data_IF_897713962852
#
_entry.id   IF_897713962852
#
_cell.length_a   1.000
_cell.length_b   1.000
_cell.length_c   1.000
_cell.angle_alpha   90.00
_cell.angle_beta   90.00
_cell.angle_gamma   90.00
#
_symmetry.space_group_name_H-M   'P 1'
#
loop_
_entity.id
_entity.type
_entity.pdbx_description
1 polymer ?
#
# COMPACT_ATOMS: atom_id res chain seq x y z
N UNK A 1 29.74 17.25 -19.20
CA UNK A 1 28.58 16.48 -18.88
C UNK A 1 28.64 16.36 -17.35
N UNK A 2 27.34 17.07 -16.51
CA UNK A 2 26.80 17.02 -15.47
C UNK A 2 26.99 15.90 -14.73
N UNK A 3 27.96 15.97 -13.24
CA UNK A 3 27.73 15.08 -12.81
C UNK A 3 25.96 14.79 -11.89
N UNK A 4 26.28 13.30 -11.68
CA UNK A 4 24.90 12.70 -11.50
C UNK A 4 23.97 12.72 -10.24
N UNK A 5 25.20 13.15 -9.39
CA UNK A 5 25.01 14.15 -8.52
C UNK A 5 24.16 15.41 -8.17
N UNK A 6 24.38 16.32 -8.97
CA UNK A 6 23.86 17.74 -9.47
C UNK A 6 22.60 17.62 -9.94
N UNK A 7 22.40 16.88 -11.03
CA UNK A 7 21.21 16.31 -11.50
C UNK A 7 20.23 16.07 -10.31
N UNK A 8 20.69 14.88 -9.58
CA UNK A 8 19.64 14.43 -8.54
C UNK A 8 19.47 15.31 -7.78
N UNK A 9 20.24 15.92 -7.23
CA UNK A 9 20.12 17.26 -5.91
C UNK A 9 18.91 18.39 -7.02
N UNK A 10 19.11 18.47 -8.22
CA UNK A 10 18.33 19.41 -8.42
C UNK A 10 16.83 18.82 -9.40
N UNK A 11 16.74 17.48 -9.83
CA UNK A 11 15.25 16.76 -9.66
C UNK A 11 14.40 16.84 -8.37
N UNK A 12 15.31 16.41 -6.99
CA UNK A 12 14.87 16.42 -5.83
C UNK A 12 14.24 17.95 -5.47
N UNK A 13 15.34 19.03 -5.81
CA UNK A 13 14.50 20.64 -5.29
C UNK A 13 13.15 20.73 -6.29
N UNK A 14 13.47 20.55 -7.50
CA UNK A 14 12.32 20.81 -8.82
C UNK A 14 11.25 20.06 -8.25
N UNK A 15 10.69 18.70 -7.48
CA UNK A 15 9.82 18.02 -7.08
C UNK A 15 9.07 18.77 -6.07
N UNK A 16 10.17 19.23 -5.16
CA UNK A 16 9.62 19.99 -3.41
C UNK A 16 8.92 21.47 -4.06
N UNK A 17 9.62 21.80 -5.30
CA UNK A 17 9.01 22.94 -5.93
C UNK A 17 7.74 22.79 -5.91
N UNK A 18 7.55 22.25 -7.36
CA UNK A 18 6.23 21.29 -7.77
C UNK A 18 5.12 21.26 -6.60
N UNK A 19 5.86 20.59 -5.03
CA UNK A 19 4.44 20.51 -4.27
C UNK A 19 4.00 21.53 -3.68
N UNK A 20 5.56 22.40 -3.40
CA UNK A 20 4.50 23.55 -2.45
C UNK A 20 3.59 24.48 -3.87
N UNK A 21 3.83 24.33 -5.11
CA UNK A 21 3.27 24.97 -6.06
C UNK A 21 1.59 24.76 -6.11
N UNK A 22 1.70 23.61 -6.21
CA UNK A 22 0.13 22.30 -6.02
C UNK A 22 -0.15 22.73 -4.71
N UNK A 23 0.36 22.60 -3.66
CA UNK A 23 -0.18 22.92 -2.21
C UNK A 23 -0.50 24.84 -2.40
N UNK A 24 -0.02 25.31 -2.84
CA UNK A 24 -0.47 27.06 -2.89
C UNK A 24 -1.53 26.94 -3.71
N UNK A 25 -2.04 26.29 -4.23
CA UNK A 25 -3.45 26.37 -5.35
C UNK A 25 -4.53 24.98 -5.33
N UNK A 26 -5.21 24.92 -4.32
CA UNK A 26 -6.90 24.63 -3.86
C UNK A 26 -7.18 23.64 -4.80
N UNK A 27 -7.42 24.76 -6.50
CA UNK A 27 -8.38 24.00 -7.30
C UNK A 27 -7.25 23.25 -7.81
N UNK A 28 -6.35 23.19 -8.19
CA UNK A 28 -5.32 22.21 -9.19
C UNK A 28 -4.99 21.14 -7.77
N UNK A 29 -5.02 21.08 -6.61
CA UNK A 29 -4.57 20.06 -5.95
C UNK A 29 -5.80 19.52 -5.61
N UNK A 30 -7.18 19.82 -5.84
CA UNK A 30 -8.77 19.43 -5.93
C UNK A 30 -9.15 18.59 -7.16
N UNK A 31 -7.99 19.07 -8.35
CA UNK A 31 -8.23 18.04 -9.74
C UNK A 31 -7.22 17.53 -9.30
N UNK A 32 -6.07 16.89 -8.55
CA UNK A 32 -5.20 15.95 -8.64
C UNK A 32 -5.66 14.57 -7.28
N UNK A 33 -6.34 15.25 -6.49
CA UNK A 33 -6.74 14.25 -5.45
C UNK A 33 -8.01 13.27 -6.10
N UNK A 34 -8.69 13.90 -7.15
CA UNK A 34 -9.77 13.52 -7.59
C UNK A 34 -10.92 12.94 -6.54
N UNK A 35 -11.30 11.42 -7.54
CA UNK A 35 -12.09 10.88 -6.03
C UNK A 35 -11.87 10.29 -4.78
N UNK A 36 -12.33 9.92 -4.25
CA UNK A 36 -11.96 9.44 -2.54
C UNK A 36 -10.80 8.21 -2.43
N UNK A 37 -11.19 7.34 -3.70
CA UNK A 37 -10.32 6.47 -4.44
C UNK A 37 -8.59 7.03 -3.97
N UNK A 38 -8.83 7.88 -5.07
CA UNK A 38 -7.58 8.58 -5.30
C UNK A 38 -7.08 9.45 -4.23
N UNK A 39 -7.71 10.16 -3.97
CA UNK A 39 -7.64 10.56 -2.18
C UNK A 39 -6.85 9.59 -0.94
N UNK A 40 -7.23 8.70 -1.45
CA UNK A 40 -6.86 7.70 -0.08
C UNK A 40 -5.40 7.05 -0.56
N UNK A 41 -5.61 6.83 -2.30
CA UNK A 41 -4.01 6.73 -2.73
C UNK A 41 -2.55 6.86 -2.13
N UNK A 42 -3.23 8.20 -2.57
CA UNK A 42 -2.08 9.93 -2.66
C UNK A 42 -1.73 9.42 -0.88
N UNK A 43 -2.41 9.82 -0.31
CA UNK A 43 -2.04 9.76 1.27
C UNK A 43 -1.25 8.70 1.53
N UNK A 44 -2.28 7.57 1.53
CA UNK A 44 -1.41 6.44 1.32
C UNK A 44 0.17 6.39 0.95
N UNK A 45 0.50 6.85 -0.10
CA UNK A 45 1.83 7.12 -0.35
C UNK A 45 2.56 7.64 -0.13
N UNK A 46 1.80 8.83 0.29
CA UNK A 46 2.73 9.89 0.70
C UNK A 46 3.17 9.04 2.24
N UNK A 47 2.01 8.64 3.08
CA UNK A 47 2.83 8.30 4.61
C UNK A 47 3.63 7.40 3.99
N UNK A 48 3.52 6.24 3.70
CA UNK A 48 4.48 5.24 3.07
C UNK A 48 5.75 5.50 3.00
N UNK A 49 6.11 6.57 1.64
CA UNK A 49 7.20 6.98 1.51
C UNK A 49 8.25 7.72 2.70
N UNK A 50 7.12 8.70 3.68
CA UNK A 50 8.06 9.14 4.70
C UNK A 50 8.24 7.77 6.22
N UNK A 51 7.40 6.87 5.97
CA UNK A 51 7.89 5.87 6.96
C UNK A 51 8.73 4.88 6.33
N UNK A 52 8.65 4.89 4.71
CA UNK A 52 10.13 3.67 4.49
C UNK A 52 11.45 4.30 4.09
N UNK A 53 10.97 5.27 4.12
CA UNK A 53 12.51 6.54 3.15
C UNK A 53 12.95 7.95 4.23
N UNK A 54 11.91 8.09 5.27
CA UNK A 54 11.85 9.26 5.98
C UNK A 54 13.91 9.46 6.61
N UNK A 55 14.41 8.28 6.50
CA UNK A 55 16.19 9.04 7.01
C UNK A 55 17.00 9.57 5.99
N UNK A 56 16.27 8.96 4.44
CA UNK A 56 16.44 9.92 3.27
C UNK A 56 16.24 11.25 3.05
N UNK A 57 15.03 11.65 3.58
CA UNK A 57 14.60 12.94 3.41
C UNK A 57 15.38 14.00 4.33
N UNK A 58 15.84 15.27 3.75
CA UNK A 58 16.22 16.58 4.09
C UNK A 58 15.25 17.26 4.88
N UNK A 59 15.39 17.98 5.86
CA UNK A 59 14.22 18.43 6.75
C UNK A 59 13.53 19.79 6.24
N UNK A 60 13.91 20.25 4.71
CA UNK A 60 13.14 20.92 3.93
C UNK A 60 12.18 20.23 3.39
N UNK A 61 12.66 18.92 2.86
CA UNK A 61 11.72 18.03 2.10
C UNK A 61 10.63 17.32 2.88
N UNK A 62 11.01 17.35 4.25
CA UNK A 62 10.25 16.72 5.72
C UNK A 62 9.23 17.58 5.52
N UNK A 63 8.82 19.06 5.54
CA UNK A 63 8.31 19.97 5.82
C UNK A 63 7.41 20.17 4.78
N UNK A 64 8.15 19.71 3.50
CA UNK A 64 7.27 20.20 2.53
C UNK A 64 6.42 18.98 2.24
N UNK A 65 6.73 17.86 2.22
CA UNK A 65 6.09 16.57 2.49
C UNK A 65 4.84 16.84 3.63
N UNK A 66 5.06 17.15 4.85
CA UNK A 66 4.04 17.30 5.89
C UNK A 66 3.13 18.09 5.68
N UNK A 67 3.42 18.92 5.06
CA UNK A 67 2.59 20.23 4.49
C UNK A 67 1.45 19.73 3.77
N UNK A 68 2.18 19.35 2.70
CA UNK A 68 1.23 18.65 1.24
C UNK A 68 -0.05 17.27 2.24
N UNK A 69 0.59 16.49 2.90
CA UNK A 69 -0.36 15.80 3.53
C UNK A 69 -1.44 16.25 4.31
N UNK A 70 -1.01 17.52 5.09
CA UNK A 70 -1.86 18.47 6.24
C UNK A 70 -2.64 18.85 4.83
N UNK A 71 -2.55 19.06 4.22
CA UNK A 71 -3.45 19.88 3.59
C UNK A 71 -4.33 19.10 2.50
N UNK A 72 -3.37 17.73 2.18
CA UNK A 72 -4.54 16.53 1.41
C UNK A 72 -5.57 16.35 2.30
N UNK A 73 -5.30 15.76 3.61
CA UNK A 73 -6.25 15.38 4.68
C UNK A 73 -7.01 16.45 5.11
N UNK A 74 -7.08 17.99 4.73
CA UNK A 74 -7.90 18.86 5.17
C UNK A 74 -8.88 18.62 4.09
N UNK A 75 -8.33 18.54 2.97
CA UNK A 75 -9.44 18.14 1.57
C UNK A 75 -9.95 17.49 1.51
N UNK A 76 -9.52 16.29 1.82
CA UNK A 76 -10.49 14.86 1.75
C UNK A 76 -11.05 14.57 2.43
N UNK A 77 -10.66 15.35 3.88
CA UNK A 77 -11.40 14.28 4.94
C UNK A 77 -10.89 13.19 5.32
N UNK A 78 -10.04 12.64 4.71
CA UNK A 78 -9.54 11.43 5.22
C UNK A 78 -8.27 11.51 6.22
N UNK A 79 -8.03 10.76 7.11
CA UNK A 79 -6.27 10.94 7.61
C UNK A 79 -6.01 9.42 7.71
N UNK A 80 -4.82 8.72 6.64
CA UNK A 80 -4.24 7.84 6.71
C UNK A 80 -2.94 8.17 7.61
N UNK A 81 -3.10 7.46 8.78
CA UNK A 81 -1.60 7.39 10.17
C UNK A 81 -0.55 6.69 9.49
N UNK A 82 -0.85 5.61 9.21
CA UNK A 82 0.44 4.22 9.55
C UNK A 82 0.13 3.22 8.18
N UNK A 83 0.61 2.95 7.28
CA UNK A 83 0.65 2.10 6.11
C UNK A 83 1.82 0.25 6.72
N UNK A 84 0.65 -0.55 6.59
CA UNK A 84 1.33 -1.81 6.74
C UNK A 84 2.93 -2.08 6.54
N UNK A 85 3.46 -2.84 7.29
CA UNK A 85 4.76 -3.45 6.92
C UNK A 85 4.88 -3.89 5.39
N UNK A 86 3.83 -4.92 4.96
CA UNK A 86 3.62 -5.23 3.94
C UNK A 86 2.99 -5.08 3.08
N UNK A 87 2.52 -3.81 3.00
CA UNK A 87 2.27 -2.39 1.61
C UNK A 87 3.34 -2.46 0.60
N UNK A 88 3.42 -2.64 -0.57
CA UNK A 88 3.60 -2.43 -1.49
C UNK A 88 3.03 -1.70 -2.49
N UNK A 89 3.39 -0.30 -3.41
CA UNK A 89 2.48 0.44 -3.85
C UNK A 89 2.41 -0.79 -5.45
N UNK A 90 1.45 0.22 -5.77
CA UNK A 90 0.87 -1.12 -6.94
C UNK A 90 1.99 -0.59 -8.34
N UNK A 91 2.50 0.79 -8.53
CA UNK A 91 4.05 0.78 -9.29
C UNK A 91 5.16 0.13 -9.55
N UNK A 92 5.27 -0.67 -7.50
CA UNK A 92 6.62 -1.52 -7.48
C UNK A 92 6.45 -2.36 -8.04
N UNK A 93 4.89 -2.87 -8.72
CA UNK A 93 4.95 -4.51 -9.08
C UNK A 93 4.70 -4.68 -10.39
N UNK A 94 4.62 -3.16 -11.14
CA UNK A 94 4.49 -3.39 -12.75
C UNK A 94 5.71 -4.75 -13.07
N UNK A 95 5.18 -5.27 -13.96
CA UNK A 95 6.13 -6.67 -14.92
C UNK A 95 6.44 -7.93 -14.08
N UNK A 96 5.57 -8.51 -13.48
CA UNK A 96 5.98 -9.21 -12.34
C UNK A 96 7.09 -9.26 -11.61
N UNK A 97 8.07 -8.44 -11.41
CA UNK A 97 9.48 -8.82 -11.26
C UNK A 97 9.03 -7.44 -9.61
N UNK A 98 9.66 -8.23 -8.74
CA UNK A 98 9.90 -6.79 -7.35
C UNK A 98 11.46 -7.19 -6.32
N UNK A 99 12.46 -6.17 -6.78
CA UNK A 99 13.41 -5.74 -6.47
C UNK A 99 14.39 -6.90 -7.30
N UNK A 100 13.77 -7.08 -8.89
CA UNK A 100 14.84 -8.03 -9.91
C UNK A 100 14.06 -9.54 -9.53
N UNK A 101 13.67 -9.87 -8.91
CA UNK A 101 12.80 -11.33 -8.26
C UNK A 101 11.84 -11.61 -8.72
N UNK A 102 11.77 -12.35 -9.59
CA UNK A 102 10.14 -12.84 -10.28
C UNK A 102 9.23 -13.44 -9.18
N UNK A 103 8.25 -12.12 -8.86
CA UNK A 103 6.92 -12.42 -8.30
C UNK A 103 5.64 -13.21 -9.55
N UNK A 104 4.71 -13.11 -8.56
CA UNK A 104 3.35 -13.67 -9.27
C UNK A 104 2.42 -12.29 -8.63
N UNK A 105 1.87 -11.57 -9.68
CA UNK A 105 1.15 -10.71 -8.78
C UNK A 105 -0.40 -10.81 -9.12
N UNK A 106 -1.18 -11.05 -8.02
CA UNK A 106 -2.29 -11.49 -8.25
C UNK A 106 -3.74 -10.24 -8.08
N UNK A 107 -4.27 -9.95 -8.99
CA UNK A 107 -5.32 -8.93 -9.00
C UNK A 107 -6.64 -9.34 -8.29
N UNK A 108 -7.17 -8.66 -7.20
CA UNK A 108 -8.02 -8.65 -6.72
C UNK A 108 -9.22 -8.17 -7.20
N UNK A 109 -9.98 -8.06 -8.48
CA UNK A 109 -10.68 -7.16 -9.61
C UNK A 109 -12.15 -7.17 -9.25
N UNK A 110 -12.20 -8.13 -7.95
CA UNK A 110 -14.29 -8.21 -7.80
C UNK A 110 -14.14 -8.15 -5.72
N UNK A 111 -12.93 -7.78 -5.37
CA UNK A 111 -13.09 -7.98 -3.99
C UNK A 111 -12.63 -6.75 -2.97
N UNK A 112 -12.83 -6.46 -2.02
CA UNK A 112 -12.84 -5.06 -1.32
C UNK A 112 -11.55 -4.89 -0.69
N UNK A 113 -11.08 -3.49 -0.50
CA UNK A 113 -10.18 -3.22 0.04
C UNK A 113 -10.01 -3.89 1.59
N UNK A 114 -10.85 -4.06 2.01
CA UNK A 114 -10.94 -4.63 3.87
C UNK A 114 -10.35 -6.05 3.48
N UNK A 115 -11.18 -6.48 2.38
CA UNK A 115 -10.68 -8.51 2.25
C UNK A 115 -8.89 -8.19 1.92
N UNK A 116 -8.19 -7.54 0.89
CA UNK A 116 -7.22 -7.57 0.40
C UNK A 116 -6.39 -6.79 1.99
N UNK A 117 -6.57 -6.57 2.70
CA UNK A 117 -5.86 -6.12 4.27
C UNK A 117 -6.25 -7.06 4.64
N UNK A 118 -7.34 -7.88 5.31
CA UNK A 118 -7.50 -8.92 5.77
C UNK A 118 -6.17 -10.06 5.57
N UNK A 119 -6.50 -10.37 4.23
CA UNK A 119 -5.59 -11.69 3.61
C UNK A 119 -4.10 -11.37 3.59
N UNK A 120 -3.94 -10.10 3.18
CA UNK A 120 -2.38 -9.60 3.57
C UNK A 120 -1.96 -9.54 5.21
N UNK A 121 -2.60 -9.02 6.11
CA UNK A 121 -2.29 -9.39 7.23
C UNK A 121 -2.20 -11.03 8.21
N UNK A 122 -3.08 -11.29 7.85
CA UNK A 122 -3.16 -13.06 7.92
C UNK A 122 -1.96 -13.87 7.34
N UNK A 123 -1.42 -13.24 5.87
CA UNK A 123 -0.66 -14.31 5.59
C UNK A 123 0.58 -13.29 5.47
N UNK A 124 1.16 -12.39 6.08
CA UNK A 124 2.50 -11.66 6.48
C UNK A 124 2.51 -12.20 7.72
N UNK A 125 2.15 -12.77 8.51
CA UNK A 125 2.58 -13.20 9.50
C UNK A 125 2.95 -14.87 9.71
N UNK A 126 2.49 -15.08 8.89
CA UNK A 126 2.88 -16.52 7.90
C UNK A 126 3.87 -17.04 7.51
N UNK A 127 4.94 -16.43 8.23
CA UNK A 127 6.42 -16.06 7.82
C UNK A 127 6.85 -17.97 8.28
N UNK A 128 7.01 -19.10 7.49
CA UNK A 128 7.24 -20.36 7.68
C UNK A 128 7.51 -21.27 6.18
N UNK A 129 8.76 -21.92 6.27
CA UNK A 129 9.62 -22.65 5.21
C UNK A 129 8.90 -23.41 4.56
N UNK A 130 7.45 -23.92 4.27
CA UNK A 130 6.64 -24.66 4.08
C UNK A 130 5.18 -23.57 3.50
N UNK A 131 5.12 -22.00 3.68
CA UNK A 131 4.11 -21.67 3.02
C UNK A 131 4.42 -20.45 2.39
N UNK A 132 3.91 -20.68 1.31
CA UNK A 132 4.57 -19.43 0.38
C UNK A 132 4.54 -18.47 0.68
N UNK A 133 5.65 -17.58 0.22
CA UNK A 133 6.15 -16.01 0.94
C UNK A 133 5.49 -14.97 0.15
N UNK A 134 4.10 -14.39 1.06
CA UNK A 134 3.88 -13.30 0.30
C UNK A 134 5.32 -12.27 0.24
N UNK A 135 4.89 -11.68 -0.54
CA UNK A 135 5.97 -10.24 -0.69
C UNK A 135 5.36 -8.92 -0.36
N UNK A 136 4.02 -8.91 -0.34
CA UNK A 136 3.58 -7.55 -0.03
C UNK A 136 1.80 -7.59 -0.73
N UNK A 137 1.11 -6.30 -0.68
CA UNK A 137 0.28 -6.01 -0.95
C UNK A 137 -0.49 -4.95 -1.27
N UNK A 138 -1.13 -4.44 -2.38
CA UNK A 138 -1.72 -3.20 -2.37
C UNK A 138 -3.11 -3.16 -1.87
N UNK A 139 -3.16 -2.27 -1.48
CA UNK A 139 -4.85 -2.30 -1.06
C UNK A 139 -5.59 -0.97 -1.58
N UNK A 140 -5.09 0.15 -2.18
CA UNK A 140 -5.56 1.39 -2.47
C UNK A 140 -5.37 1.43 -3.80
N UNK A 141 -6.13 2.22 -4.26
CA UNK A 141 -6.22 2.76 -5.74
C UNK A 141 -6.70 1.73 -6.91
N UNK A 142 -6.74 1.85 -8.03
CA UNK A 142 -7.70 1.48 -9.04
C UNK A 142 -7.48 -0.53 -8.70
N UNK A 143 -6.77 -0.88 -8.99
CA UNK A 143 -6.06 -2.41 -8.77
C UNK A 143 -5.63 -2.67 -7.06
N UNK A 144 -6.38 -3.28 -6.38
CA UNK A 144 -5.75 -4.16 -5.44
C UNK A 144 -5.12 -5.51 -5.78
N UNK A 145 -4.05 -5.62 -4.73
CA UNK A 145 -2.74 -6.93 -5.54
C UNK A 145 -2.75 -7.46 -4.51
N UNK A 146 -2.54 -8.33 -4.27
CA UNK A 146 -0.94 -9.52 -4.17
C UNK A 146 -0.05 -10.07 -4.55
N UNK A 147 0.84 -9.27 -3.76
CA UNK A 147 2.83 -9.83 -4.63
C UNK A 147 3.16 -10.80 -3.45
N UNK A 148 3.32 -12.30 -4.35
CA UNK A 148 3.55 -13.54 -3.59
C UNK A 148 5.00 -14.41 -4.55
N UNK A 149 6.15 -15.05 -3.96
CA UNK A 149 6.77 -15.64 -4.86
C UNK A 149 6.33 -16.85 -5.37
N UNK A 150 7.11 -16.48 -6.83
CA UNK A 150 6.51 -17.17 -7.88
C UNK A 150 6.68 -18.73 -7.79
N UNK A 151 5.58 -19.52 -7.89
CA UNK A 151 5.43 -21.06 -7.91
C UNK A 151 6.48 -21.31 -9.52
N UNK A 152 7.50 -22.09 -9.36
CA UNK A 152 8.19 -22.59 -10.25
C UNK A 152 7.70 -24.21 -10.41
N UNK A 153 7.25 -24.69 -10.84
CA UNK A 153 6.13 -25.86 -11.09
C UNK A 153 5.27 -26.19 -10.13
N UNK A 154 4.09 -26.61 -11.19
CA UNK A 154 3.70 -28.16 -11.56
C UNK A 154 3.11 -27.39 -12.78
N UNK A 155 3.19 -27.49 -14.04
CA UNK A 155 2.49 -27.33 -14.75
C UNK A 155 1.16 -28.94 -14.72
N UNK A 156 -0.02 -28.14 -14.29
CA UNK A 156 -0.98 -29.06 -14.46
C UNK A 156 -1.85 -28.73 -15.69
N UNK A 157 -2.32 -28.89 -16.79
CA UNK A 157 -3.06 -28.64 -17.65
C UNK A 157 -4.49 -28.65 -16.76
N UNK A 158 -5.21 -27.80 -16.99
CA UNK A 158 -6.53 -27.66 -16.13
C UNK A 158 -6.89 -25.78 -15.87
N UNK A 159 -7.53 -24.85 -17.02
CA UNK A 159 -8.12 -23.86 -16.17
C UNK A 159 -9.34 -23.97 -15.21
N UNK A 160 -8.74 -24.04 -13.86
CA UNK A 160 -9.21 -24.37 -12.26
C UNK A 160 -9.99 -22.83 -12.47
N UNK A 161 -11.03 -22.12 -12.44
CA UNK A 161 -11.84 -21.21 -11.76
C UNK A 161 -11.25 -21.40 -10.26
N UNK A 162 -11.04 -20.48 -9.75
CA UNK A 162 -10.40 -19.67 -8.29
C UNK A 162 -11.50 -20.41 -7.22
N UNK A 163 -12.07 -21.67 -7.38
CA UNK A 163 -13.22 -21.80 -5.96
C UNK A 163 -12.81 -23.17 -5.38
N UNK A 164 -11.70 -23.72 -5.52
CA UNK A 164 -11.71 -24.96 -5.15
C UNK A 164 -10.04 -25.18 -4.56
N UNK A 165 -10.07 -24.96 -3.32
CA UNK A 165 -8.97 -25.40 -2.49
C UNK A 165 -9.21 -25.31 -1.45
N UNK A 166 -9.67 -27.02 -0.85
CA UNK A 166 -10.19 -27.29 0.14
C UNK A 166 -9.21 -27.05 1.23
N UNK A 167 -9.29 -26.03 2.48
CA UNK A 167 -8.69 -25.85 3.17
C UNK A 167 -9.25 -27.06 4.24
N UNK A 168 -8.31 -28.07 4.12
CA UNK A 168 -8.97 -28.94 5.13
C UNK A 168 -9.05 -28.38 6.46
N UNK A 169 -10.53 -28.40 7.34
CA UNK A 169 -11.01 -28.48 8.37
C UNK A 169 -9.91 -29.24 9.44
N UNK A 170 -8.98 -28.16 10.54
CA UNK A 170 -8.79 -28.20 11.35
C UNK A 170 -9.64 -27.75 12.37
N UNK A 171 -10.66 -28.85 12.65
CA UNK A 171 -11.03 -28.54 13.54
C UNK A 171 -10.39 -28.32 15.04
N UNK A 172 -10.49 -26.77 15.70
CA UNK A 172 -9.73 -26.26 17.02
C UNK A 172 -10.86 -26.80 18.56
N UNK A 173 -10.49 -27.36 19.06
CA UNK A 173 -11.18 -27.46 20.41
C UNK A 173 -11.52 -26.29 20.52
N UNK A 174 -13.01 -25.94 21.61
CA UNK A 174 -13.52 -24.72 22.61
C UNK A 174 -12.67 -24.64 23.57
N UNK A 175 -11.66 -23.47 23.49
CA UNK A 175 -11.86 -22.67 24.84
C UNK A 175 -11.59 -21.16 24.88
N UNK A 176 -12.84 -20.46 25.59
CA UNK A 176 -13.00 -19.30 25.78
C UNK A 176 -12.12 -18.45 26.41
N UNK A 177 -11.51 -17.59 25.54
CA UNK A 177 -11.15 -16.21 26.32
C UNK A 177 -11.66 -14.95 25.45
N UNK A 178 -12.17 -13.88 26.59
CA UNK A 178 -12.69 -13.20 26.22
C UNK A 178 -12.23 -11.67 26.06
N UNK A 179 -10.59 -11.52 26.12
CA UNK A 179 -9.76 -10.21 26.46
C UNK A 179 -9.11 -9.86 25.59
N UNK A 180 -9.18 -10.51 23.49
CA UNK A 180 -8.14 -9.96 23.19
C UNK A 180 -9.13 -9.07 22.13
N UNK A 181 -10.30 -8.44 22.25
CA UNK A 181 -11.22 -7.58 20.91
C UNK A 181 -11.05 -6.19 21.74
N UNK A 182 -9.66 -5.75 21.72
CA UNK A 182 -9.42 -4.48 21.66
C UNK A 182 -7.89 -3.63 20.75
N UNK A 183 -8.17 -3.64 20.08
CA UNK A 183 -7.29 -2.16 19.18
C UNK A 183 -7.16 -2.54 17.46
N UNK A 184 -8.51 -2.58 17.09
CA UNK A 184 -8.47 -1.96 15.75
C UNK A 184 -9.89 -1.58 15.61
N UNK A 185 -9.71 -0.27 15.93
CA UNK A 185 -11.02 1.02 15.51
C UNK A 185 -9.85 1.89 14.47
N UNK A 186 -10.73 1.57 13.19
CA UNK A 186 -10.89 2.52 12.33
C UNK A 186 -12.12 3.35 12.39
N UNK A 187 -11.94 4.46 12.82
CA UNK A 187 -12.89 5.32 13.48
C UNK A 187 -13.27 6.39 12.08
N UNK A 188 -14.39 5.74 11.50
CA UNK A 188 -15.02 6.28 10.51
C UNK A 188 -16.07 7.00 11.69
N UNK A 189 -15.85 8.35 11.69
CA UNK A 189 -16.46 9.21 12.02
C UNK A 189 -17.43 10.19 10.64
N UNK A 190 -18.57 9.67 10.43
CA UNK A 190 -19.72 10.01 10.06
C UNK A 190 -20.32 11.46 11.19
N UNK A 191 -20.43 12.31 10.72
CA UNK A 191 -21.00 13.44 11.38
C UNK A 191 -22.13 14.21 10.07
N UNK A 192 -23.17 13.81 10.41
CA UNK A 192 -24.58 14.89 9.71
C UNK A 192 -24.18 16.21 10.59
#
# INVERSE_FOLDING_TARGET
MLKWQTVFQQERYERMTKYQTMTASKNLLMQILGDETQQLEILTLLVYDSQKHGDTFTDFEYDVVAGVYETCTRLSGLNVVNVPEWFVPAYDTQQNRWQDTKVDVEHLLTQSEEFCIRQASAWWDLQHPHVMKLFGACHVGKSLVLVRESAQGVKNVGSLSSQDVLVGTAQLPTQKNPAAWVSIQVTLDKRK
#
